data_IF_202206412352
#
_entry.id   IF_202206412352
#
_cell.length_a   1.000
_cell.length_b   1.000
_cell.length_c   1.000
_cell.angle_alpha   90.00
_cell.angle_beta   90.00
_cell.angle_gamma   90.00
#
_symmetry.space_group_name_H-M   'P 1'
#
loop_
_entity.id
_entity.type
_entity.pdbx_description
1 polymer ?
#
# COMPACT_ATOMS: atom_id res chain seq x y z
N UNK A 1 14.07 63.05 -10.32
CA UNK A 1 12.79 62.52 -9.52
C UNK A 1 11.47 62.07 -10.64
N UNK A 2 12.10 60.18 -10.86
CA UNK A 2 12.43 59.34 -10.27
C UNK A 2 11.11 59.44 -9.06
N UNK A 3 10.14 58.44 -8.89
CA UNK A 3 10.28 56.67 -9.43
C UNK A 3 9.63 55.50 -9.90
N UNK A 4 9.89 54.96 -10.32
CA UNK A 4 9.01 53.41 -10.60
C UNK A 4 8.46 53.39 -9.94
N UNK A 5 7.58 52.54 -9.49
CA UNK A 5 7.00 51.29 -8.73
C UNK A 5 7.47 49.82 -8.94
N UNK A 6 8.50 49.77 -7.81
CA UNK A 6 9.10 48.40 -7.97
C UNK A 6 8.12 47.93 -7.00
N UNK A 7 7.46 46.59 -7.70
CA UNK A 7 6.63 46.29 -6.61
C UNK A 7 7.75 44.42 -5.77
N UNK A 8 7.70 44.94 -4.95
CA UNK A 8 8.97 43.95 -4.37
C UNK A 8 7.72 43.11 -3.36
N UNK A 9 8.24 41.49 -4.07
CA UNK A 9 7.17 40.43 -3.16
C UNK A 9 8.56 40.65 -2.25
N UNK A 10 8.25 40.27 -1.00
CA UNK A 10 8.68 40.03 0.43
C UNK A 10 8.84 38.53 -0.10
N UNK A 11 10.14 37.92 -0.22
CA UNK A 11 10.22 36.21 -0.01
C UNK A 11 10.93 35.92 1.68
N UNK A 12 9.49 35.19 1.97
CA UNK A 12 10.09 35.18 3.92
C UNK A 12 10.62 33.51 3.42
N UNK A 13 12.06 33.76 3.69
CA UNK A 13 12.80 32.81 3.95
C UNK A 13 13.90 33.11 4.37
N UNK A 14 13.73 32.47 6.01
CA UNK A 14 15.36 31.92 6.38
C UNK A 14 15.18 31.83 8.19
N UNK A 15 14.87 30.64 8.24
CA UNK A 15 15.51 29.64 9.71
C UNK A 15 16.68 30.64 10.95
N UNK A 16 16.01 30.18 11.94
CA UNK A 16 17.07 29.55 12.83
C UNK A 16 16.32 28.93 13.75
N UNK A 17 16.65 27.76 14.88
CA UNK A 17 18.05 27.11 14.74
C UNK A 17 18.18 26.41 16.34
N UNK A 18 19.17 24.87 16.10
CA UNK A 18 19.28 25.00 17.04
C UNK A 18 19.28 22.93 17.06
N UNK A 19 20.76 22.67 16.66
CA UNK A 19 21.72 21.35 17.10
C UNK A 19 20.75 20.22 16.71
N UNK A 20 22.43 19.16 16.19
CA UNK A 20 22.03 17.88 15.77
C UNK A 20 22.29 17.16 14.74
N UNK A 21 24.10 17.38 14.49
CA UNK A 21 23.59 15.90 13.10
C UNK A 21 23.37 14.46 13.19
N UNK A 22 22.93 13.73 12.38
CA UNK A 22 22.41 12.67 12.22
C UNK A 22 21.23 12.88 11.05
N UNK A 23 21.56 12.22 9.83
CA UNK A 23 21.09 12.10 8.68
C UNK A 23 19.15 12.72 8.58
N UNK A 24 19.47 13.26 8.41
CA UNK A 24 18.41 14.41 7.78
C UNK A 24 18.41 14.22 6.25
N UNK A 25 18.09 12.91 5.69
CA UNK A 25 17.95 12.62 4.33
C UNK A 25 17.10 13.87 3.81
N UNK A 26 18.26 14.41 2.32
CA UNK A 26 17.34 15.37 1.46
C UNK A 26 15.92 15.39 1.42
N UNK A 27 15.16 16.56 1.21
CA UNK A 27 13.82 16.33 1.15
C UNK A 27 13.62 16.41 -0.77
N UNK A 28 12.57 15.84 -1.22
CA UNK A 28 12.91 15.42 -2.35
C UNK A 28 12.53 16.97 -3.30
N UNK A 29 13.37 16.87 -3.85
CA UNK A 29 13.09 17.96 -5.08
C UNK A 29 11.74 18.10 -5.75
N UNK A 30 10.97 19.20 -6.85
CA UNK A 30 10.55 18.96 -7.92
C UNK A 30 11.07 18.45 -8.87
N UNK A 31 12.07 19.20 -9.32
CA UNK A 31 12.44 18.44 -10.29
C UNK A 31 13.22 16.88 -10.59
N UNK A 32 13.92 16.36 -8.72
CA UNK A 32 14.25 15.31 -8.21
C UNK A 32 13.06 14.58 -9.08
N UNK A 33 11.53 14.97 -8.17
CA UNK A 33 10.41 14.46 -8.42
C UNK A 33 10.18 13.86 -9.67
N UNK A 34 10.37 14.62 -11.13
CA UNK A 34 10.08 15.02 -12.35
C UNK A 34 10.91 13.65 -12.96
N UNK A 35 12.62 14.08 -12.32
CA UNK A 35 12.86 13.00 -13.57
C UNK A 35 13.05 11.76 -12.52
N UNK A 36 12.68 11.18 -11.74
CA UNK A 36 12.61 9.59 -10.97
C UNK A 36 10.96 9.57 -11.64
N UNK A 37 9.93 10.44 -11.97
CA UNK A 37 8.78 10.12 -12.75
C UNK A 37 8.77 9.51 -14.08
N UNK A 38 9.80 10.13 -14.97
CA UNK A 38 9.89 10.10 -16.16
C UNK A 38 10.76 8.69 -16.13
N UNK A 39 11.58 8.48 -15.02
CA UNK A 39 12.78 7.15 -14.96
C UNK A 39 11.83 6.00 -15.37
N UNK A 40 10.68 6.43 -14.11
CA UNK A 40 9.67 5.47 -13.77
C UNK A 40 8.36 4.74 -14.87
N UNK A 41 8.29 6.19 -15.79
CA UNK A 41 7.31 5.78 -16.63
C UNK A 41 8.46 5.00 -18.20
N UNK A 42 9.80 5.20 -18.22
CA UNK A 42 10.02 4.65 -19.03
C UNK A 42 10.77 2.78 -18.61
N UNK A 43 10.58 2.77 -17.45
CA UNK A 43 10.64 1.67 -17.04
C UNK A 43 9.53 0.52 -16.88
N UNK A 44 8.29 0.91 -16.92
CA UNK A 44 6.91 0.91 -16.68
C UNK A 44 6.39 -0.23 -17.37
N UNK A 45 6.83 -0.90 -18.83
CA UNK A 45 6.54 -1.89 -18.98
C UNK A 45 7.43 -3.37 -18.65
N UNK A 46 8.51 -2.98 -17.89
CA UNK A 46 8.96 -4.23 -17.94
C UNK A 46 8.97 -4.54 -16.18
N UNK A 47 8.49 -3.26 -15.44
CA UNK A 47 7.68 -3.70 -13.96
C UNK A 47 6.23 -4.04 -14.11
N UNK A 48 5.65 -4.11 -15.82
CA UNK A 48 4.55 -5.19 -15.56
C UNK A 48 4.52 -6.22 -16.33
N UNK A 49 5.74 -6.91 -16.84
CA UNK A 49 6.25 -8.48 -17.14
C UNK A 49 6.94 -9.04 -16.06
N UNK A 50 7.26 -8.32 -15.56
CA UNK A 50 8.44 -8.85 -14.15
C UNK A 50 7.33 -9.08 -13.08
N UNK A 51 7.49 -10.20 -11.91
CA UNK A 51 7.36 -10.58 -10.62
C UNK A 51 7.80 -9.84 -9.49
N UNK A 52 9.17 -9.90 -9.59
CA UNK A 52 10.04 -9.72 -9.23
C UNK A 52 10.84 -8.37 -9.58
N UNK A 53 10.48 -6.85 -8.79
CA UNK A 53 10.61 -5.65 -8.99
C UNK A 53 12.04 -5.35 -8.63
N UNK A 54 12.78 -6.17 -7.31
CA UNK A 54 13.50 -5.34 -7.03
C UNK A 54 14.80 -5.14 -7.25
N UNK A 55 15.70 -5.60 -8.24
CA UNK A 55 16.78 -5.08 -9.60
C UNK A 55 16.04 -4.28 -10.32
N UNK A 56 14.60 -3.98 -10.59
CA UNK A 56 14.34 -2.90 -11.38
C UNK A 56 14.36 -0.84 -10.37
N UNK A 57 14.01 -1.37 -9.16
CA UNK A 57 14.55 -0.62 -8.29
C UNK A 57 16.40 0.01 -7.74
N UNK A 58 16.87 -1.26 -8.15
CA UNK A 58 18.26 -0.68 -8.30
C UNK A 58 18.84 -0.24 -9.74
N UNK A 59 18.08 -0.33 -10.53
CA UNK A 59 18.31 0.52 -12.06
C UNK A 59 17.56 1.81 -12.14
N UNK A 60 16.42 1.90 -11.19
CA UNK A 60 16.02 3.60 -10.86
C UNK A 60 16.69 4.16 -10.32
N UNK A 61 17.32 3.70 -8.90
CA UNK A 61 18.23 4.28 -8.53
C UNK A 61 19.36 4.81 -9.08
N UNK A 62 20.50 3.81 -9.82
CA UNK A 62 20.99 4.07 -10.75
C UNK A 62 21.18 5.40 -11.36
N UNK A 63 19.92 5.50 -12.48
CA UNK A 63 19.47 6.32 -13.18
C UNK A 63 19.30 7.59 -12.55
N UNK A 64 18.89 7.70 -11.21
CA UNK A 64 18.98 8.69 -10.34
C UNK A 64 20.24 9.47 -9.93
N UNK A 65 21.15 8.30 -9.73
CA UNK A 65 22.50 8.68 -9.31
C UNK A 65 23.11 9.34 -10.62
N UNK A 66 23.17 8.95 -12.08
CA UNK A 66 23.04 9.41 -13.55
C UNK A 66 22.97 10.74 -13.36
N UNK A 67 21.71 11.48 -12.60
CA UNK A 67 21.10 12.39 -12.89
C UNK A 67 21.89 13.16 -11.78
N UNK A 68 22.61 13.37 -11.34
CA UNK A 68 23.38 13.99 -9.87
C UNK A 68 22.17 13.42 -8.36
N UNK A 69 21.21 12.79 -8.47
CA UNK A 69 20.41 12.35 -7.31
C UNK A 69 20.72 11.12 -6.74
N UNK A 70 21.30 11.01 -5.26
CA UNK A 70 21.78 10.16 -4.14
C UNK A 70 21.12 9.46 -3.53
N UNK A 71 20.06 8.56 -4.35
CA UNK A 71 18.61 8.05 -3.68
C UNK A 71 18.95 6.36 -3.54
N UNK A 72 18.86 5.91 -2.60
CA UNK A 72 18.84 3.65 -2.39
C UNK A 72 17.25 3.64 -3.35
N UNK A 73 17.67 2.45 -3.63
CA UNK A 73 16.40 1.71 -4.65
C UNK A 73 15.12 1.51 -3.46
N UNK A 74 15.69 1.34 -2.41
CA UNK A 74 13.97 1.81 -1.49
C UNK A 74 13.57 2.70 -1.04
N UNK A 75 14.52 3.73 -0.82
CA UNK A 75 13.90 5.50 -1.09
C UNK A 75 13.22 5.42 -2.45
N UNK A 76 13.54 4.88 -3.67
CA UNK A 76 13.21 5.10 -4.93
C UNK A 76 11.57 4.24 -4.88
N UNK A 77 11.45 3.46 -4.13
CA UNK A 77 9.82 2.64 -3.98
C UNK A 77 9.45 2.83 -2.77
N UNK A 78 9.78 3.31 -1.62
CA UNK A 78 8.76 4.55 -1.20
C UNK A 78 8.52 5.66 -1.68
N UNK A 79 9.32 6.50 -2.50
CA UNK A 79 8.72 7.56 -3.58
C UNK A 79 7.58 7.45 -3.88
N UNK A 80 8.07 6.14 -4.78
CA UNK A 80 6.79 5.95 -5.37
C UNK A 80 5.64 5.34 -4.89
N UNK A 81 5.45 4.62 -3.74
CA UNK A 81 4.61 4.43 -3.40
C UNK A 81 3.88 5.68 -2.69
N UNK A 82 4.29 6.49 -2.21
CA UNK A 82 4.07 7.69 -1.68
C UNK A 82 2.91 8.59 -2.71
N UNK A 83 3.51 8.80 -4.02
CA UNK A 83 3.37 9.16 -5.32
C UNK A 83 1.70 8.80 -5.49
N UNK A 84 1.80 6.90 -5.62
CA UNK A 84 0.29 6.86 -6.22
C UNK A 84 -0.57 6.99 -5.16
N UNK A 85 -0.31 6.90 -3.79
CA UNK A 85 -1.10 6.83 -2.89
C UNK A 85 -1.92 8.24 -2.49
N UNK A 86 -0.91 9.17 -2.54
CA UNK A 86 -1.50 10.75 -3.14
C UNK A 86 -2.05 10.46 -4.14
N UNK A 87 -2.38 10.51 -5.46
CA UNK A 87 -2.67 10.50 -6.65
C UNK A 87 -4.29 9.39 -6.56
N UNK A 88 -3.91 8.27 -6.41
CA UNK A 88 -5.55 7.15 -5.74
C UNK A 88 -6.25 8.66 -4.93
N UNK A 89 -5.97 9.40 -4.13
CA UNK A 89 -6.57 10.19 -3.01
C UNK A 89 -7.06 10.99 -3.76
N UNK A 90 -6.32 11.66 -4.56
CA UNK A 90 -7.08 12.74 -5.56
C UNK A 90 -8.41 12.33 -6.67
N UNK A 91 -8.22 10.70 -6.75
CA UNK A 91 -9.28 10.31 -7.46
C UNK A 91 -10.49 10.17 -7.03
N UNK A 92 -10.94 10.26 -5.38
CA UNK A 92 -11.80 9.38 -4.87
C UNK A 92 -12.21 10.75 -3.89
N UNK A 93 -11.90 11.90 -3.61
CA UNK A 93 -12.47 13.15 -3.65
C UNK A 93 -12.52 14.48 -4.21
N UNK A 94 -13.82 14.90 -4.20
CA UNK A 94 -14.08 16.51 -5.36
C UNK A 94 -13.25 16.52 -6.47
N UNK A 95 -13.22 16.03 -7.48
CA UNK A 95 -11.98 16.35 -8.64
C UNK A 95 -11.69 17.19 -8.86
N UNK A 96 -12.17 18.47 -8.71
CA UNK A 96 -10.99 19.74 -9.56
C UNK A 96 -10.22 20.33 -8.59
N UNK A 97 -10.59 19.89 -7.00
CA UNK A 97 -9.77 20.97 -6.15
C UNK A 97 -8.22 20.65 -5.31
N UNK A 98 -8.54 19.19 -5.46
CA UNK A 98 -7.24 18.16 -5.41
C UNK A 98 -6.46 18.08 -5.99
N UNK A 99 -6.76 17.68 -7.37
CA UNK A 99 -6.09 17.62 -9.07
C UNK A 99 -5.29 18.75 -9.37
N UNK A 100 -5.64 20.14 -8.78
CA UNK A 100 -5.00 21.31 -9.01
C UNK A 100 -3.76 21.42 -7.92
N UNK A 101 -3.89 20.94 -6.95
CA UNK A 101 -3.14 21.02 -5.94
C UNK A 101 -1.39 19.78 -5.77
N UNK A 102 -2.09 18.62 -6.52
CA UNK A 102 -0.92 17.81 -6.56
C UNK A 102 0.25 18.12 -7.97
N UNK A 103 1.17 18.26 -7.46
CA UNK A 103 2.15 18.76 -9.23
C UNK A 103 2.96 17.73 -9.92
N UNK A 104 2.24 16.11 -9.48
CA UNK A 104 2.52 15.20 -10.16
C UNK A 104 1.40 14.57 -10.68
N UNK A 105 0.41 14.93 -10.99
CA UNK A 105 -0.70 14.57 -11.00
C UNK A 105 -0.88 14.14 -12.55
N UNK A 106 -0.33 14.60 -13.19
CA UNK A 106 -0.43 14.63 -14.65
C UNK A 106 0.47 13.57 -15.37
N UNK A 107 1.72 13.25 -14.58
CA UNK A 107 2.71 12.86 -14.85
C UNK A 107 2.11 11.19 -14.58
N UNK A 108 1.85 11.11 -13.02
CA UNK A 108 1.17 9.77 -12.45
C UNK A 108 0.10 9.25 -13.82
N UNK A 109 -0.74 10.16 -13.87
CA UNK A 109 -1.94 10.08 -14.84
C UNK A 109 -1.43 9.28 -16.47
N UNK A 110 -0.47 9.73 -16.81
CA UNK A 110 0.14 9.76 -18.15
C UNK A 110 0.84 8.05 -18.25
N UNK A 111 1.10 7.75 -16.76
CA UNK A 111 1.97 6.74 -17.20
C UNK A 111 1.01 5.18 -16.66
N UNK A 112 -0.12 5.34 -16.00
CA UNK A 112 -1.38 4.74 -15.98
C UNK A 112 -2.14 4.90 -16.90
N UNK A 113 -2.43 5.81 -17.45
CA UNK A 113 -3.16 5.82 -19.00
C UNK A 113 -2.64 5.03 -20.19
N UNK A 114 -0.93 5.22 -20.20
CA UNK A 114 0.26 4.67 -20.92
C UNK A 114 -0.04 3.34 -20.77
N UNK A 115 -0.60 2.75 -19.49
CA UNK A 115 -0.16 1.36 -19.26
C UNK A 115 -1.41 0.56 -19.65
N UNK A 116 -2.36 1.31 -19.08
CA UNK A 116 -3.87 0.74 -19.97
C UNK A 116 -3.62 0.50 -21.44
N UNK A 117 -3.86 1.63 -21.93
CA UNK A 117 -3.55 1.58 -23.65
C UNK A 117 -2.57 0.40 -23.99
N UNK A 118 -1.54 0.14 -23.40
CA UNK A 118 -0.36 -0.98 -23.80
C UNK A 118 -1.17 -2.15 -23.62
N UNK A 119 -2.44 -2.60 -22.12
CA UNK A 119 -3.15 -4.03 -22.14
C UNK A 119 -3.81 -4.18 -23.18
N UNK A 120 -4.58 -2.87 -23.47
CA UNK A 120 -5.74 -2.59 -24.48
C UNK A 120 -5.38 -3.44 -25.96
N UNK A 121 -4.19 -2.82 -26.46
CA UNK A 121 -3.19 -3.03 -27.68
C UNK A 121 -2.99 -4.36 -27.46
N UNK A 122 -2.36 -5.06 -26.48
CA UNK A 122 -1.87 -6.64 -26.38
C UNK A 122 -3.20 -7.43 -26.55
N UNK A 123 -4.44 -7.02 -26.08
CA UNK A 123 -5.76 -7.89 -26.08
C UNK A 123 -6.32 -7.61 -27.81
N UNK A 124 -6.14 -6.40 -28.27
CA UNK A 124 -6.43 -6.32 -29.57
C UNK A 124 -5.33 -7.27 -30.84
N UNK A 125 -4.41 -7.49 -30.33
CA UNK A 125 -2.79 -8.16 -30.95
C UNK A 125 -3.44 -9.27 -30.66
N UNK A 126 -3.72 -10.03 -29.56
CA UNK A 126 -3.60 -11.25 -28.93
C UNK A 126 -4.98 -11.93 -29.22
N UNK A 127 -5.44 -12.58 -30.36
CA UNK A 127 -6.22 -13.27 -30.56
C UNK A 127 -6.05 -15.23 -30.73
N UNK A 128 -6.04 -16.22 -29.99
CA UNK A 128 -5.97 -17.23 -29.35
C UNK A 128 -4.33 -18.10 -29.03
N UNK A 129 -4.25 -17.78 -27.89
CA UNK A 129 -4.10 -19.07 -27.33
C UNK A 129 -4.39 -18.84 -25.44
N UNK A 130 -5.49 -19.94 -25.26
CA UNK A 130 -6.43 -20.12 -24.22
C UNK A 130 -5.36 -20.56 -23.22
N UNK A 131 -4.82 -19.94 -21.70
CA UNK A 131 -4.65 -20.40 -20.75
C UNK A 131 -4.89 -18.95 -19.46
N UNK A 132 -6.46 -19.51 -18.64
CA UNK A 132 -6.95 -19.10 -17.39
C UNK A 132 -6.91 -17.63 -17.55
N UNK A 133 -7.73 -16.92 -17.66
CA UNK A 133 -8.56 -15.99 -16.66
C UNK A 133 -8.41 -16.19 -15.48
N UNK A 134 -7.10 -15.20 -15.19
CA UNK A 134 -6.91 -14.39 -13.35
C UNK A 134 -6.79 -12.86 -13.57
N UNK A 135 -8.18 -12.18 -13.13
CA UNK A 135 -7.78 -10.85 -12.81
C UNK A 135 -6.67 -10.69 -12.33
N UNK A 136 -5.79 -9.65 -12.98
CA UNK A 136 -5.08 -8.88 -12.28
C UNK A 136 -6.03 -7.99 -11.57
N UNK A 137 -5.85 -7.70 -9.97
CA UNK A 137 -6.29 -6.58 -9.26
C UNK A 137 -5.04 -5.86 -9.77
N UNK A 138 -5.59 -4.52 -9.59
CA UNK A 138 -4.38 -3.38 -9.62
C UNK A 138 -3.46 -3.63 -8.94
N UNK A 139 -2.20 -3.53 -9.33
CA UNK A 139 -0.63 -3.72 -8.72
C UNK A 139 -0.81 -2.70 -7.94
N UNK A 140 -1.32 -2.84 -6.69
CA UNK A 140 -0.94 -2.43 -5.10
C UNK A 140 0.62 -2.55 -4.92
N UNK A 141 1.42 -1.96 -4.88
CA UNK A 141 2.75 -2.03 -4.76
C UNK A 141 3.07 -2.53 -3.59
N UNK A 142 2.21 -4.23 -3.23
CA UNK A 142 3.01 -4.38 -1.69
C UNK A 142 3.33 -6.10 -1.78
N UNK A 143 4.70 -5.89 -2.76
CA UNK A 143 5.27 -7.12 -1.99
C UNK A 143 6.30 -6.65 -1.23
N UNK A 144 6.13 -7.13 0.38
CA UNK A 144 6.83 -7.58 1.44
C UNK A 144 8.02 -8.28 0.46
N UNK A 145 9.33 -8.06 1.09
CA UNK A 145 10.30 -8.84 0.37
C UNK A 145 11.29 -9.23 1.60
N UNK A 146 11.13 -10.72 1.93
CA UNK A 146 11.50 -11.09 3.17
C UNK A 146 12.99 -11.19 3.33
N UNK A 147 13.61 -10.58 4.21
CA UNK A 147 15.26 -10.83 4.37
C UNK A 147 15.56 -12.09 4.15
N UNK A 148 16.28 -12.74 3.55
CA UNK A 148 17.14 -13.79 3.90
C UNK A 148 18.83 -13.67 3.62
N UNK A 149 19.29 -13.06 4.47
CA UNK A 149 20.27 -13.00 4.72
C UNK A 149 21.83 -13.90 4.53
N UNK A 150 22.29 -13.99 3.26
CA UNK A 150 23.65 -14.75 3.10
C UNK A 150 24.41 -15.10 3.75
N UNK A 151 24.80 -16.71 4.22
CA UNK A 151 25.14 -17.50 5.05
C UNK A 151 25.89 -18.65 3.86
N UNK A 152 27.22 -17.89 3.55
CA UNK A 152 28.20 -18.83 2.70
C UNK A 152 28.52 -20.61 3.46
N UNK A 153 28.36 -21.34 2.33
CA UNK A 153 29.31 -22.04 2.74
C UNK A 153 29.58 -23.45 0.89
N UNK A 154 30.36 -22.75 0.01
CA UNK A 154 30.72 -23.35 -1.06
C UNK A 154 31.01 -24.70 -1.11
N UNK A 155 30.79 -25.39 -2.36
CA UNK A 155 31.73 -26.57 -2.89
C UNK A 155 31.93 -26.66 -4.15
N UNK A 156 32.50 -26.55 -4.85
CA UNK A 156 32.93 -26.62 -5.87
C UNK A 156 33.08 -27.89 -6.30
N UNK A 157 32.57 -29.22 -7.36
CA UNK A 157 33.17 -30.13 -7.61
C UNK A 157 33.06 -30.39 -9.90
N UNK A 158 34.20 -30.09 -10.08
CA UNK A 158 34.14 -30.38 -11.50
C UNK A 158 34.03 -32.29 -12.14
N UNK A 159 33.33 -31.66 -13.48
CA UNK A 159 33.35 -32.55 -14.62
C UNK A 159 34.71 -33.40 -14.84
N UNK A 160 34.42 -34.64 -14.71
CA UNK A 160 35.58 -35.64 -15.02
C UNK A 160 34.98 -36.68 -15.99
N UNK A 161 35.82 -36.37 -17.32
CA UNK A 161 35.76 -38.24 -18.45
C UNK A 161 36.61 -39.03 -17.66
N UNK A 162 36.11 -40.48 -18.30
CA UNK A 162 36.85 -41.14 -18.17
C UNK A 162 36.58 -41.91 -19.38
N UNK A 163 37.52 -42.38 -20.19
CA UNK A 163 37.43 -43.80 -21.24
C UNK A 163 37.79 -45.09 -21.04
N UNK A 164 37.73 -45.36 -21.55
CA UNK A 164 38.25 -47.11 -21.29
C UNK A 164 38.30 -48.73 -20.80
N UNK A 165 37.64 -49.26 -21.79
CA UNK A 165 38.14 -50.82 -21.49
C UNK A 165 36.59 -51.60 -21.05
N UNK A 166 36.25 -52.51 -22.34
CA UNK A 166 35.08 -53.58 -21.79
C UNK A 166 35.91 -54.30 -21.51
N UNK A 167 34.19 -55.70 -20.68
CA UNK A 167 34.86 -57.04 -21.23
C UNK A 167 33.08 -57.78 -20.76
N UNK A 168 33.48 -58.69 -22.33
CA UNK A 168 31.72 -59.64 -22.14
C UNK A 168 32.19 -60.49 -21.10
N UNK A 169 31.06 -61.19 -20.17
CA UNK A 169 30.93 -62.52 -20.97
C UNK A 169 29.32 -62.46 -21.16
N UNK A 170 28.13 -63.24 -22.01
CA UNK A 170 27.04 -63.14 -22.45
C UNK A 170 26.75 -64.35 -21.49
N UNK A 171 24.97 -63.92 -21.44
CA UNK A 171 24.15 -65.32 -21.14
C UNK A 171 23.23 -64.75 -20.94
N UNK A 172 21.74 -65.35 -21.51
CA UNK A 172 20.38 -65.87 -21.05
C UNK A 172 19.38 -64.81 -20.56
N UNK A 173 18.35 -64.17 -21.23
CA UNK A 173 16.95 -64.98 -20.59
C UNK A 173 16.34 -64.11 -19.81
N UNK A 174 15.59 -63.22 -20.19
CA UNK A 174 13.80 -62.74 -19.98
C UNK A 174 13.67 -62.73 -18.15
N UNK A 175 13.69 -62.12 -17.80
CA UNK A 175 12.32 -61.75 -16.94
C UNK A 175 12.05 -60.20 -16.99
N UNK A 176 11.20 -59.86 -17.65
CA UNK A 176 10.77 -58.69 -17.45
C UNK A 176 9.12 -58.36 -16.48
N UNK A 177 9.68 -57.84 -15.76
CA UNK A 177 8.11 -57.98 -14.64
C UNK A 177 8.67 -56.76 -13.46
N UNK A 178 9.96 -56.58 -13.20
CA UNK A 178 9.82 -56.21 -11.28
C UNK A 178 10.11 -54.51 -11.48
N UNK A 179 10.10 -54.00 -12.94
CA UNK A 179 10.82 -52.56 -12.76
C UNK A 179 9.17 -51.28 -13.02
N UNK A 180 8.83 -52.03 -13.72
CA UNK A 180 7.29 -51.25 -13.78
C UNK A 180 6.74 -50.70 -12.30
N UNK A 181 6.65 -51.66 -11.24
CA UNK A 181 6.01 -51.59 -9.99
C UNK A 181 6.89 -50.33 -9.03
N UNK A 182 8.41 -50.43 -9.23
CA UNK A 182 8.77 -49.14 -8.48
C UNK A 182 8.97 -48.48 -8.90
N UNK A 183 8.34 -48.22 -10.72
CA UNK A 183 8.47 -46.02 -11.47
C UNK A 183 7.06 -46.13 -10.89
N UNK A 184 5.98 -46.93 -10.53
CA UNK A 184 4.54 -46.52 -10.39
C UNK A 184 4.65 -46.24 -9.16
N UNK A 185 5.18 -46.77 -7.55
CA UNK A 185 5.50 -46.24 -6.41
C UNK A 185 6.38 -44.64 -6.68
N UNK A 186 7.18 -44.77 -7.58
CA UNK A 186 7.98 -43.08 -7.55
C UNK A 186 7.22 -41.99 -8.13
N UNK A 187 6.42 -42.41 -9.10
CA UNK A 187 5.35 -41.48 -9.22
C UNK A 187 4.62 -41.65 -8.83
N UNK A 188 4.06 -41.69 -7.69
CA UNK A 188 2.66 -42.06 -6.91
C UNK A 188 3.13 -41.02 -5.53
N UNK A 189 4.70 -41.31 -5.75
CA UNK A 189 5.16 -40.90 -4.14
C UNK A 189 5.57 -39.34 -4.56
N UNK A 190 5.80 -39.05 -5.92
CA UNK A 190 6.05 -37.68 -6.41
C UNK A 190 5.05 -36.58 -6.83
N UNK A 191 3.92 -37.72 -6.76
CA UNK A 191 2.68 -36.71 -7.23
C UNK A 191 1.88 -36.17 -5.59
N UNK A 192 2.34 -37.09 -5.01
CA UNK A 192 1.81 -37.06 -3.50
C UNK A 192 2.61 -35.97 -2.77
N UNK A 193 4.27 -36.01 -2.95
CA UNK A 193 5.09 -35.17 -2.54
C UNK A 193 4.20 -33.76 -3.38
N UNK A 194 3.91 -33.15 -4.69
CA UNK A 194 3.38 -32.65 -5.37
C UNK A 194 2.02 -32.00 -4.86
N UNK A 195 1.02 -32.93 -4.14
CA UNK A 195 0.12 -32.17 -3.96
C UNK A 195 0.06 -31.80 -2.44
N UNK A 196 1.28 -32.66 -1.25
CA UNK A 196 1.49 -31.86 0.10
C UNK A 196 1.76 -30.60 -0.06
N UNK A 197 2.95 -30.32 -1.26
CA UNK A 197 3.59 -29.30 -0.96
C UNK A 197 1.98 -27.59 -1.89
N UNK A 198 1.33 -28.29 -2.89
CA UNK A 198 -0.04 -27.63 -2.84
C UNK A 198 -0.60 -27.18 -1.70
N UNK A 199 -0.80 -28.19 -1.40
CA UNK A 199 -2.09 -27.84 0.39
C UNK A 199 -1.35 -27.16 1.09
N UNK A 200 0.39 -27.39 1.43
CA UNK A 200 1.03 -26.30 2.12
C UNK A 200 1.10 -25.46 1.63
N UNK A 201 1.01 -24.78 0.52
CA UNK A 201 0.55 -23.55 -0.13
C UNK A 201 -0.77 -22.68 0.08
N UNK A 202 -1.48 -23.80 -0.33
CA UNK A 202 -3.10 -23.18 -0.13
C UNK A 202 -3.31 -22.84 1.90
N UNK A 203 -2.76 -23.44 2.65
CA UNK A 203 -3.22 -23.04 3.89
C UNK A 203 -2.18 -22.06 4.11
N UNK A 204 -1.04 -21.84 3.96
CA UNK A 204 -0.57 -20.60 4.04
C UNK A 204 -0.96 -19.59 3.77
N UNK A 205 -1.58 -19.95 2.39
CA UNK A 205 -2.15 -18.35 1.63
C UNK A 205 -3.47 -18.35 2.32
N UNK A 206 -4.33 -19.10 2.92
CA UNK A 206 -5.75 -19.05 3.45
C UNK A 206 -5.13 -18.38 4.77
N UNK A 207 -4.13 -19.36 5.43
CA UNK A 207 -4.06 -18.27 7.19
C UNK A 207 -3.56 -16.84 6.94
N UNK A 208 -2.63 -16.56 5.82
CA UNK A 208 -2.65 -15.02 5.42
C UNK A 208 -3.87 -14.07 5.47
N UNK A 209 -4.61 -14.92 4.42
CA UNK A 209 -6.30 -14.45 4.10
C UNK A 209 -7.05 -13.95 5.63
N UNK A 210 -6.90 -15.07 6.38
CA UNK A 210 -7.27 -14.76 7.69
C UNK A 210 -7.21 -14.15 8.62
N UNK A 211 -5.66 -13.69 8.30
CA UNK A 211 -4.97 -12.74 9.12
C UNK A 211 -5.28 -11.33 8.72
N UNK A 212 -5.34 -11.14 7.62
CA UNK A 212 -5.98 -9.64 6.81
C UNK A 212 -7.60 -9.54 7.00
N UNK A 213 -8.34 -10.73 7.40
CA UNK A 213 -9.84 -10.58 7.46
C UNK A 213 -9.93 -10.12 9.02
N UNK A 214 -8.87 -10.92 9.95
CA UNK A 214 -8.98 -10.33 11.61
C UNK A 214 -8.33 -9.25 11.97
N UNK A 215 -7.77 -8.80 11.11
CA UNK A 215 -7.10 -7.30 11.25
C UNK A 215 -8.13 -6.34 10.42
N UNK A 216 -8.55 -6.75 9.89
CA UNK A 216 -9.38 -5.61 9.10
C UNK A 216 -11.08 -5.45 10.17
N UNK A 217 -11.24 -6.50 10.59
CA UNK A 217 -12.40 -6.82 12.03
C UNK A 217 -11.89 -6.01 12.87
N UNK A 218 -10.70 -6.37 13.65
CA UNK A 218 -9.95 -5.42 14.38
C UNK A 218 -9.96 -4.01 14.30
N UNK A 219 -9.27 -3.52 13.57
CA UNK A 219 -10.09 -2.29 12.30
C UNK A 219 -11.28 -2.06 12.82
N UNK A 220 -12.32 -2.60 12.32
CA UNK A 220 -13.40 -1.92 12.15
C UNK A 220 -14.22 -2.34 13.89
N UNK A 221 -14.05 -3.22 14.28
CA UNK A 221 -14.39 -2.63 15.77
C UNK A 221 -13.50 -1.69 16.88
N UNK A 222 -12.17 -1.45 16.22
CA UNK A 222 -11.41 -0.10 17.15
C UNK A 222 -12.56 1.10 16.51
N UNK A 223 -12.28 1.12 15.36
CA UNK A 223 -13.45 2.47 14.51
C UNK A 223 -14.50 2.79 15.32
N UNK A 224 -15.23 1.75 16.10
CA UNK A 224 -16.76 1.37 16.22
C UNK A 224 -16.70 1.95 17.69
N UNK A 225 -15.82 1.40 18.21
CA UNK A 225 -15.46 1.71 20.03
C UNK A 225 -14.60 3.06 19.94
N UNK A 226 -14.17 4.05 18.82
CA UNK A 226 -13.97 5.31 19.40
C UNK A 226 -15.20 6.21 18.77
N UNK A 227 -15.90 5.80 18.33
CA UNK A 227 -17.08 6.70 17.92
C UNK A 227 -17.97 6.31 19.08
N UNK A 228 -18.41 5.23 19.57
CA UNK A 228 -19.46 4.95 20.63
C UNK A 228 -18.92 5.80 21.64
N UNK A 229 -17.48 6.06 21.93
CA UNK A 229 -16.67 6.33 23.53
C UNK A 229 -17.35 8.08 22.74
N UNK A 230 -16.75 8.58 21.68
CA UNK A 230 -17.30 10.00 21.35
C UNK A 230 -19.05 10.58 21.74
N UNK A 231 -19.97 9.20 21.28
CA UNK A 231 -21.25 9.76 21.38
C UNK A 231 -21.76 9.27 22.74
N UNK A 232 -20.91 8.45 23.83
CA UNK A 232 -21.34 8.70 25.24
C UNK A 232 -21.11 9.78 25.80
N UNK A 233 -19.78 10.17 25.60
CA UNK A 233 -19.14 11.28 25.85
C UNK A 233 -20.31 12.50 26.13
N UNK A 234 -20.78 12.39 24.49
CA UNK A 234 -21.78 13.89 23.81
C UNK A 234 -22.84 13.45 25.21
N UNK A 235 -23.42 12.48 25.06
CA UNK A 235 -24.52 11.86 25.69
C UNK A 235 -24.68 12.53 27.70
N UNK A 236 -23.27 12.16 27.65
CA UNK A 236 -23.12 12.71 29.16
C UNK A 236 -22.69 14.16 29.36
N UNK A 237 -22.25 14.64 28.36
CA UNK A 237 -22.46 16.26 28.44
C UNK A 237 -23.82 16.79 28.31
N UNK A 238 -24.56 16.43 27.36
CA UNK A 238 -26.26 16.94 27.03
C UNK A 238 -27.22 16.10 28.40
N UNK A 239 -26.87 15.56 29.16
CA UNK A 239 -27.69 15.18 30.58
C UNK A 239 -26.82 16.17 31.41
N UNK A 240 -25.57 16.63 31.60
CA UNK A 240 -25.46 17.45 32.46
C UNK A 240 -25.68 18.81 32.06
N UNK A 241 -26.02 19.00 31.01
CA UNK A 241 -26.56 20.26 30.55
C UNK A 241 -28.00 20.65 31.04
N UNK A 242 -28.61 20.00 30.61
CA UNK A 242 -30.04 19.10 31.14
C UNK A 242 -30.36 19.09 32.34
N UNK A 243 -29.50 18.45 33.12
CA UNK A 243 -29.68 19.05 34.62
C UNK A 243 -29.58 20.20 35.30
N UNK A 244 -28.59 21.19 34.31
CA UNK A 244 -28.58 22.56 34.53
C UNK A 244 -29.64 23.35 34.03
N UNK A 245 -30.18 23.23 32.89
CA UNK A 245 -31.10 23.45 32.53
C UNK A 245 -32.41 23.33 33.23
N UNK A 246 -32.98 22.22 33.41
CA UNK A 246 -34.03 22.13 34.46
C UNK A 246 -33.84 22.70 36.14
N UNK A 247 -32.46 22.80 36.17
CA UNK A 247 -32.07 23.58 37.49
C UNK A 247 -32.38 24.78 37.34
N UNK A 248 -32.42 25.60 36.35
CA UNK A 248 -32.84 26.94 35.58
C UNK A 248 -34.17 26.96 35.75
N UNK A 249 -34.71 26.00 35.08
CA UNK A 249 -36.39 25.87 34.72
C UNK A 249 -37.03 26.13 36.20
N UNK A 250 -37.04 25.13 37.11
CA UNK A 250 -37.27 24.80 38.38
C UNK A 250 -37.23 26.00 39.43
N UNK A 251 -35.98 27.17 38.89
CA UNK A 251 -35.89 28.54 39.26
C UNK A 251 -36.48 29.43 38.64
N UNK A 252 -36.94 29.32 37.64
CA UNK A 252 -37.88 30.47 36.93
C UNK A 252 -39.27 29.98 37.22
N UNK A 253 -39.54 28.70 37.38
CA UNK A 253 -40.89 28.61 37.57
C UNK A 253 -41.56 28.65 38.81
N UNK A 254 -40.75 28.61 40.15
CA UNK A 254 -40.97 29.57 41.52
C UNK A 254 -40.96 31.06 41.02
N UNK A 255 -40.34 31.47 40.06
CA UNK A 255 -40.29 32.88 39.96
C UNK A 255 -41.42 33.12 39.21
N UNK A 256 -42.17 32.79 37.98
CA UNK A 256 -43.55 33.00 37.28
C UNK A 256 -44.63 32.47 38.45
N UNK A 257 -44.27 31.44 39.33
CA UNK A 257 -45.02 30.99 40.50
C UNK A 257 -45.78 32.26 41.36
N UNK A 258 -44.27 32.94 42.12
CA UNK A 258 -44.21 34.15 42.49
C UNK A 258 -45.27 35.45 42.31
N UNK A 259 -44.58 35.52 40.96
CA UNK A 259 -45.40 36.80 39.75
C UNK A 259 -46.86 36.46 39.77
N UNK A 260 -46.94 35.12 39.39
CA UNK A 260 -48.55 34.80 39.03
C UNK A 260 -49.66 34.45 40.34
N UNK A 261 -49.09 34.97 41.49
CA UNK A 261 -49.11 34.77 42.91
C UNK A 261 -49.32 36.14 43.44
N UNK A 262 -48.84 37.15 43.31
CA UNK A 262 -49.20 38.74 42.96
C UNK A 262 -49.58 39.44 42.67
N UNK A 263 -49.82 38.68 41.22
CA UNK A 263 -51.12 39.30 40.55
C UNK A 263 -52.67 38.95 40.37
N UNK A 264 -52.38 37.97 41.13
CA UNK A 264 -53.60 37.04 41.67
C UNK A 264 -54.10 38.01 42.90
N UNK A 265 -53.34 38.40 43.79
CA UNK A 265 -53.69 39.19 44.90
C UNK A 265 -54.28 40.67 44.33
N UNK A 266 -53.64 41.21 43.78
CA UNK A 266 -53.41 42.79 42.99
C UNK A 266 -54.85 42.66 42.27
N UNK A 267 -55.41 41.62 41.94
CA UNK A 267 -56.73 41.69 40.98
C UNK A 267 -57.68 41.26 41.90
N UNK A 268 -57.85 40.85 43.61
CA UNK A 268 -58.64 40.62 44.13
C UNK A 268 -58.96 41.88 44.65
N UNK A 269 -57.75 42.82 45.19
CA UNK A 269 -57.69 43.95 45.93
C UNK A 269 -58.64 44.94 45.23
N UNK A 270 -58.21 44.85 43.46
CA UNK A 270 -59.37 45.71 42.69
C UNK A 270 -60.73 45.29 42.25
N UNK A 271 -61.56 44.34 42.99
CA UNK A 271 -62.42 44.09 43.24
C UNK A 271 -63.64 44.30 44.41
#
# INVERSE_FOLDING_TARGET
MEAGHHHISVSVDTSGGGGGGGDRFPQWSIQETRDFLMIRAELDPTFMETKRNKLLWEVISTKMREKGYNRSPEQCKCKWKNLVTRYKGCETLEPEGMRQQFPFYNELQAIFAARMQRMLWIEAEGGASGLKKKGVRLSSDDEDDEDESDGEKGSSKKKRKIKGGGMNPGSGSSTSGGNMNNLKEFLEEFMKQQMQMEVQWLKTYEAREEERRMREMEWRQAMEALENERIMMDRRWREREEQRRMREEARAEKRDALITALLNKLRREDV
#
